data_IF_784952906768
#
_entry.id   IF_784952906768
#
_cell.length_a   1.000
_cell.length_b   1.000
_cell.length_c   1.000
_cell.angle_alpha   90.00
_cell.angle_beta   90.00
_cell.angle_gamma   90.00
#
_symmetry.space_group_name_H-M   'P 1'
#
loop_
_entity.id
_entity.type
_entity.pdbx_description
1 polymer ?
#
# COMPACT_ATOMS: atom_id res chain seq x y z
N UNK A 1 -7.30 -0.97 21.37
CA UNK A 1 -5.98 -1.56 20.62
C UNK A 1 -6.36 -0.87 19.21
N UNK A 2 -5.94 -0.14 18.50
CA UNK A 2 -5.47 -0.12 16.99
C UNK A 2 -4.03 -0.89 16.48
N UNK A 3 -5.23 -2.16 15.64
CA UNK A 3 -4.03 -2.77 14.79
C UNK A 3 -3.23 -2.06 14.10
N UNK A 4 -2.23 -1.99 14.35
CA UNK A 4 -1.30 -0.98 12.89
C UNK A 4 -0.65 -1.77 11.97
N UNK A 5 -1.09 -1.76 10.44
CA UNK A 5 -0.35 -2.44 9.68
C UNK A 5 0.55 -2.44 9.45
N UNK A 6 1.41 -3.50 9.32
CA UNK A 6 2.95 -3.39 9.11
C UNK A 6 3.32 -3.41 7.76
N UNK A 7 4.04 -3.19 6.99
CA UNK A 7 4.40 -3.09 5.95
C UNK A 7 5.62 -4.52 5.77
N UNK A 8 5.98 -4.96 4.76
CA UNK A 8 7.43 -5.96 5.00
C UNK A 8 7.93 -5.34 3.97
N UNK A 9 9.77 -5.30 4.30
CA UNK A 9 10.47 -4.75 3.75
C UNK A 9 11.57 -5.83 3.13
N UNK A 10 12.60 -6.59 2.38
CA UNK A 10 13.68 -6.77 2.20
C UNK A 10 14.66 -6.10 2.22
N UNK A 11 15.83 -6.30 3.36
CA UNK A 11 17.07 -5.47 3.30
C UNK A 11 18.20 -6.80 3.49
N UNK A 12 19.15 -6.95 2.73
CA UNK A 12 20.06 -7.74 2.47
C UNK A 12 20.02 -9.23 2.33
N UNK A 13 18.61 -9.51 1.42
CA UNK A 13 17.67 -10.87 1.56
C UNK A 13 16.93 -11.17 2.57
N UNK A 14 16.76 -10.56 3.66
CA UNK A 14 15.88 -10.82 5.01
C UNK A 14 14.79 -9.60 5.04
N UNK A 15 13.64 -10.05 4.35
CA UNK A 15 12.19 -9.96 4.87
C UNK A 15 12.21 -9.17 6.73
N UNK A 16 11.73 -7.88 6.66
CA UNK A 16 11.47 -7.63 8.10
C UNK A 16 10.53 -6.25 8.05
N UNK A 17 9.78 -6.88 9.14
CA UNK A 17 8.69 -5.48 9.30
C UNK A 17 8.88 -4.25 9.40
N UNK A 18 8.61 -3.45 8.38
CA UNK A 18 8.27 -1.68 8.31
C UNK A 18 6.88 -1.07 8.88
N UNK A 19 7.31 -0.10 10.08
CA UNK A 19 6.09 0.47 9.92
C UNK A 19 5.52 1.32 9.27
N UNK A 20 6.00 1.34 8.01
CA UNK A 20 5.68 2.48 6.71
C UNK A 20 5.61 1.75 4.97
N UNK A 21 4.97 1.79 4.54
CA UNK A 21 4.80 1.72 3.24
C UNK A 21 5.63 2.63 2.05
N UNK A 22 5.57 2.42 0.90
CA UNK A 22 5.87 3.19 0.02
C UNK A 22 5.04 3.87 -0.81
N UNK A 23 4.88 4.96 -1.50
CA UNK A 23 3.87 5.82 -2.07
C UNK A 23 3.35 4.70 -3.10
N UNK A 24 4.03 4.00 -3.86
CA UNK A 24 3.94 3.52 -4.93
C UNK A 24 3.16 2.02 -4.54
N UNK A 25 3.43 1.86 -3.35
CA UNK A 25 2.05 0.86 -2.45
C UNK A 25 0.77 0.87 -2.35
N UNK A 26 0.66 1.99 -1.84
CA UNK A 26 -0.10 3.18 -1.42
C UNK A 26 -0.78 3.33 -2.84
N UNK A 27 -0.55 3.87 -4.12
CA UNK A 27 -1.52 4.06 -5.07
C UNK A 27 -1.95 2.75 -5.51
N UNK A 28 -1.32 1.85 -5.84
CA UNK A 28 -1.58 0.46 -6.02
C UNK A 28 -2.55 -0.27 -5.77
N UNK A 29 -2.85 -0.20 -4.44
CA UNK A 29 -3.57 0.07 -3.52
C UNK A 29 -4.84 0.71 -3.03
N UNK A 30 -4.27 1.67 -4.28
CA UNK A 30 -5.62 2.66 -4.30
C UNK A 30 -5.79 3.23 -3.28
N UNK A 31 -5.27 3.96 -1.96
CA UNK A 31 -5.27 5.13 -1.18
C UNK A 31 -4.07 6.04 -2.23
N UNK A 32 -4.81 7.45 -1.28
CA UNK A 32 -3.42 8.68 -1.23
C UNK A 32 -2.68 8.74 -0.15
N UNK A 33 -1.46 8.76 -0.16
CA UNK A 33 -0.75 8.94 0.96
C UNK A 33 -1.18 9.78 2.22
N UNK A 34 -2.06 11.08 1.93
CA UNK A 34 -3.18 11.29 2.38
C UNK A 34 -4.33 10.28 3.37
N UNK A 35 -4.77 9.75 2.80
CA UNK A 35 -5.83 9.04 3.30
C UNK A 35 -5.02 7.85 4.32
N UNK A 36 -4.33 7.69 3.72
CA UNK A 36 -3.17 6.57 4.62
C UNK A 36 -2.66 7.39 5.66
N UNK A 37 -2.36 8.57 5.90
CA UNK A 37 -2.34 9.34 7.10
C UNK A 37 -3.34 9.54 7.82
N UNK A 38 -4.63 9.30 7.05
CA UNK A 38 -5.84 9.56 8.09
C UNK A 38 -6.06 8.79 8.68
N UNK A 39 -6.04 7.20 7.77
CA UNK A 39 -6.09 5.97 8.21
C UNK A 39 -5.24 5.32 9.42
N UNK A 40 -4.32 6.09 9.88
CA UNK A 40 -3.16 5.26 10.78
C UNK A 40 -1.97 4.48 9.90
N UNK A 41 -1.95 4.72 8.97
CA UNK A 41 -1.02 3.79 8.06
C UNK A 41 0.29 4.64 7.63
N UNK A 42 1.39 4.12 8.00
CA UNK A 42 3.16 4.92 7.83
C UNK A 42 2.95 4.98 6.72
N UNK A 43 3.43 6.37 6.23
CA UNK A 43 3.93 6.46 4.44
C UNK A 43 5.73 6.69 4.83
N UNK A 44 6.39 6.05 4.18
CA UNK A 44 7.73 6.50 3.93
C UNK A 44 7.68 7.10 2.25
N UNK A 45 8.07 8.07 1.86
CA UNK A 45 8.23 8.92 0.41
C UNK A 45 9.56 8.77 -0.47
N UNK A 46 10.43 8.49 0.67
CA UNK A 46 11.18 8.19 -0.12
C UNK A 46 12.09 6.91 -0.64
N UNK A 47 11.10 5.79 -0.33
CA UNK A 47 10.83 4.45 -0.80
C UNK A 47 10.26 4.39 -2.15
N UNK A 48 10.68 3.75 -3.37
CA UNK A 48 10.11 3.68 -4.67
C UNK A 48 9.74 2.37 -4.59
N UNK A 49 10.22 1.37 -4.14
CA UNK A 49 10.07 -0.28 -4.17
C UNK A 49 8.83 -0.78 -4.05
N UNK A 50 8.42 -1.55 -4.41
CA UNK A 50 6.76 -1.79 -4.25
C UNK A 50 6.85 -3.56 -4.18
N UNK A 51 6.52 -4.00 -3.01
CA UNK A 51 6.13 -5.80 -2.74
C UNK A 51 4.71 -6.04 -2.83
N UNK A 52 4.32 -6.75 -3.61
CA UNK A 52 2.91 -7.60 -3.59
C UNK A 52 2.27 -7.70 -2.16
N UNK A 53 2.88 -8.75 -1.54
CA UNK A 53 2.65 -8.62 -0.54
C UNK A 53 2.19 -7.75 0.61
N UNK A 54 2.93 -6.34 0.43
CA UNK A 54 2.36 -4.95 1.22
C UNK A 54 0.77 -4.37 0.15
N UNK A 55 1.09 -4.60 -0.98
CA UNK A 55 0.13 -3.83 -1.85
C UNK A 55 -1.89 -4.78 -1.24
N UNK A 56 -1.33 -6.29 -0.89
CA UNK A 56 -1.79 -7.16 -0.93
C UNK A 56 -2.80 -6.82 0.74
N UNK A 57 -1.92 -6.57 1.32
CA UNK A 57 -2.41 -6.01 2.77
C UNK A 57 -2.96 -4.90 2.97
N UNK A 58 -2.54 -3.88 2.00
CA UNK A 58 -3.56 -2.69 1.91
C UNK A 58 -4.72 -2.97 1.44
N UNK A 59 -4.81 -3.75 0.07
CA UNK A 59 -6.04 -3.95 -0.29
C UNK A 59 -7.03 -4.84 0.81
N UNK A 60 -6.52 -5.70 1.25
CA UNK A 60 -7.18 -5.98 2.63
C UNK A 60 -7.87 -4.71 3.52
N UNK A 61 -6.96 -4.14 3.50
CA UNK A 61 -7.05 -3.07 4.93
C UNK A 61 -8.56 -2.25 4.22
N UNK A 62 -8.05 -1.86 2.61
CA UNK A 62 -8.81 -0.89 2.51
C UNK A 62 -10.76 -1.35 2.36
N UNK A 63 -10.10 -2.84 1.76
CA UNK A 63 -11.87 -3.59 1.90
C UNK A 63 -12.73 -3.46 3.24
N UNK A 64 -11.82 -3.83 4.33
CA UNK A 64 -12.27 -4.09 5.50
C UNK A 64 -12.90 -2.66 6.24
N UNK A 65 -11.98 -1.41 5.58
CA UNK A 65 -13.20 -0.12 5.49
C UNK A 65 -14.28 0.17 4.88
N UNK A 66 -14.20 -0.43 3.92
CA UNK A 66 -14.96 -0.14 2.69
C UNK A 66 -15.95 -0.90 3.05
N UNK A 67 -16.04 -2.28 3.76
CA UNK A 67 -17.32 -3.03 4.08
C UNK A 67 -18.11 -1.89 5.24
N UNK A 68 -17.82 -0.62 5.41
CA UNK A 68 -18.15 -0.07 6.28
C UNK A 68 -18.91 1.47 5.81
N UNK A 69 -18.68 1.59 4.21
CA UNK A 69 -18.71 3.05 3.66
C UNK A 69 -18.84 2.87 1.96
N UNK A 70 -19.63 3.10 1.23
CA UNK A 70 -19.56 2.77 -0.09
C UNK A 70 -18.74 3.19 -1.11
N UNK A 71 -18.17 3.00 -2.14
CA UNK A 71 -17.23 2.85 -3.18
C UNK A 71 -16.82 3.96 -3.71
N UNK A 72 -15.52 4.33 -3.73
CA UNK A 72 -14.91 4.84 -5.18
C UNK A 72 -13.79 4.02 -5.49
N UNK A 73 -14.05 3.62 -6.39
CA UNK A 73 -13.15 2.91 -7.64
C UNK A 73 -12.30 3.63 -9.21
N UNK A 74 -11.06 3.94 -8.89
CA UNK A 74 -10.39 4.54 -9.29
C UNK A 74 -9.39 3.35 -10.45
N UNK A 75 -9.79 2.56 -10.95
CA UNK A 75 -9.02 1.53 -11.96
C UNK A 75 -8.21 2.81 -12.73
N UNK A 76 -7.15 2.57 -12.37
CA UNK A 76 -6.22 3.27 -13.88
C UNK A 76 -4.53 2.98 -13.91
N UNK A 77 -5.20 2.04 -15.24
CA UNK A 77 -4.29 0.89 -15.98
C UNK A 77 -2.83 1.41 -15.33
N UNK A 78 -1.57 0.30 -15.61
CA UNK A 78 -0.32 0.33 -15.96
C UNK A 78 0.40 -0.90 -16.71
N UNK A 79 -0.42 -1.40 -17.49
CA UNK A 79 0.39 -2.35 -18.42
C UNK A 79 0.42 -1.80 -19.76
N UNK A 80 1.80 -1.20 -20.27
CA UNK A 80 2.32 -1.06 -21.66
C UNK A 80 3.44 -0.08 -21.15
N UNK A 81 4.37 -0.35 -21.68
CA UNK A 81 5.50 -0.76 -22.88
C UNK A 81 7.05 -1.04 -22.14
N UNK A 82 8.28 -2.00 -23.23
CA UNK A 82 8.12 -2.49 -24.65
C UNK A 82 9.17 -3.30 -24.49
N UNK A 83 9.71 -4.62 -24.93
CA UNK A 83 9.59 -5.34 -26.29
C UNK A 83 10.89 -4.24 -26.43
N UNK A 84 11.73 -5.31 -26.76
CA UNK A 84 12.30 -4.92 -27.46
C UNK A 84 13.31 -6.12 -28.02
#
# INVERSE_FOLDING_TARGET
MMERLNAVVEHRGHKRKSGRFSVAELVEAGLSWKDARAAGIGVDKRRSTLYDENVTALKERVKAVKSKAPKKSRATKQKAKSEE
#
